data_IF_850965674816
#
_entry.id   IF_850965674816
#
_cell.length_a   1.000
_cell.length_b   1.000
_cell.length_c   1.000
_cell.angle_alpha   90.00
_cell.angle_beta   90.00
_cell.angle_gamma   90.00
#
_symmetry.space_group_name_H-M   'P 1'
#
loop_
_entity.id
_entity.type
_entity.pdbx_description
1 polymer ?
#
# COMPACT_ATOMS: atom_id res chain seq x y z
N UNK A 1 1.94 20.99 18.00
CA UNK A 1 2.21 20.44 17.19
C UNK A 1 2.62 19.21 16.74
N UNK A 2 3.74 18.91 17.62
CA UNK A 2 4.63 17.69 16.87
C UNK A 2 4.14 16.46 17.49
N UNK A 3 3.41 16.30 18.82
CA UNK A 3 3.50 15.44 19.56
C UNK A 3 1.89 14.79 19.20
N UNK A 4 1.31 14.88 18.06
CA UNK A 4 -0.08 14.66 17.33
C UNK A 4 0.33 13.95 16.03
N UNK A 5 1.17 13.92 15.58
CA UNK A 5 1.78 13.41 14.95
C UNK A 5 2.45 11.83 14.63
N UNK A 6 2.28 10.61 14.22
CA UNK A 6 2.60 9.10 14.53
C UNK A 6 2.60 8.31 13.43
N UNK A 7 3.36 7.61 13.54
CA UNK A 7 3.87 6.52 12.58
C UNK A 7 2.66 5.62 12.10
N UNK A 8 2.09 5.18 10.73
CA UNK A 8 1.25 4.14 10.88
C UNK A 8 1.36 3.36 11.14
N UNK A 9 2.64 2.13 11.60
CA UNK A 9 2.83 1.51 12.45
C UNK A 9 2.40 1.50 13.89
N UNK A 10 2.70 2.37 14.62
CA UNK A 10 2.50 2.81 15.84
C UNK A 10 0.82 2.47 16.24
N UNK A 11 0.20 2.98 15.21
CA UNK A 11 -1.18 3.81 15.15
C UNK A 11 -1.84 1.49 14.95
N UNK A 12 -1.01 1.04 14.22
CA UNK A 12 -1.50 -0.64 13.74
C UNK A 12 -1.15 -1.62 15.02
N UNK A 13 0.46 -1.24 15.18
CA UNK A 13 0.52 -2.18 16.57
C UNK A 13 -0.54 -2.01 17.62
N UNK A 14 -1.13 -0.77 18.08
CA UNK A 14 -1.98 -0.54 19.14
C UNK A 14 -3.31 -1.22 18.73
N UNK A 15 -4.01 -1.27 17.37
CA UNK A 15 -4.89 -2.08 17.14
C UNK A 15 -4.52 -3.24 17.27
N UNK A 16 -3.32 -4.01 17.00
CA UNK A 16 -3.34 -5.49 16.70
C UNK A 16 -3.18 -5.31 18.38
N UNK A 17 -2.20 -5.10 19.39
CA UNK A 17 -2.25 -5.71 20.72
C UNK A 17 -3.60 -5.07 21.51
N UNK A 18 -4.29 -4.39 21.35
CA UNK A 18 -5.67 -4.13 21.87
C UNK A 18 -6.63 -5.09 21.55
N UNK A 19 -6.03 -6.07 20.39
CA UNK A 19 -7.36 -6.81 19.72
C UNK A 19 -8.47 -6.75 18.78
N UNK A 20 -8.31 -5.32 18.43
CA UNK A 20 -9.02 -4.37 17.68
C UNK A 20 -8.76 -4.72 15.79
N UNK A 21 -7.99 -5.25 15.86
CA UNK A 21 -7.14 -5.65 14.42
C UNK A 21 -6.53 -7.34 14.66
N UNK A 22 -7.28 -8.39 14.00
CA UNK A 22 -6.59 -9.86 14.14
C UNK A 22 -5.99 -10.24 13.23
N UNK A 23 -4.44 -10.31 13.52
CA UNK A 23 -3.54 -11.26 11.98
C UNK A 23 -3.98 -12.91 12.37
N UNK A 24 -4.44 -13.42 11.18
CA UNK A 24 -4.42 -14.76 10.75
C UNK A 24 -2.85 -15.59 11.20
N UNK A 25 -2.92 -16.51 11.79
CA UNK A 25 -2.30 -17.55 11.95
C UNK A 25 -1.45 -18.42 11.02
N UNK A 26 -2.27 -18.84 9.89
CA UNK A 26 -2.26 -19.13 8.73
C UNK A 26 -2.27 -18.33 7.53
N UNK A 27 -1.79 -17.35 7.70
CA UNK A 27 -1.17 -15.96 6.69
C UNK A 27 -0.36 -16.61 5.69
N UNK A 28 -0.14 -16.67 4.39
CA UNK A 28 0.68 -16.91 3.71
C UNK A 28 2.28 -16.31 4.25
N UNK A 29 2.49 -16.00 4.99
CA UNK A 29 3.48 -15.20 5.56
C UNK A 29 4.39 -15.99 6.89
N UNK A 30 3.21 -17.00 7.40
CA UNK A 30 3.78 -17.93 8.64
C UNK A 30 4.81 -18.80 8.05
N UNK A 31 5.82 -19.21 8.82
CA UNK A 31 7.26 -19.75 8.80
C UNK A 31 8.11 -19.07 7.16
N UNK A 32 7.60 -17.71 6.97
CA UNK A 32 8.54 -16.92 6.08
C UNK A 32 9.41 -16.16 6.77
N UNK A 33 10.41 -15.83 6.17
CA UNK A 33 11.63 -14.81 6.76
C UNK A 33 11.13 -13.51 5.51
N UNK A 34 10.71 -12.56 6.39
CA UNK A 34 10.95 -11.01 5.82
C UNK A 34 12.44 -10.27 6.47
N UNK A 35 13.01 -9.97 4.89
CA UNK A 35 13.84 -8.79 5.44
C UNK A 35 13.43 -7.43 4.95
N UNK A 36 13.72 -6.34 5.56
CA UNK A 36 13.11 -4.88 5.89
C UNK A 36 14.53 -3.83 5.61
N UNK A 37 14.48 -2.94 4.59
CA UNK A 37 15.21 -2.39 4.41
C UNK A 37 14.30 -0.58 4.67
N UNK A 38 14.89 -0.15 6.04
CA UNK A 38 14.79 0.87 6.79
C UNK A 38 14.68 2.36 5.95
N UNK A 39 13.66 2.84 5.70
CA UNK A 39 13.75 4.39 5.08
C UNK A 39 15.08 5.18 5.76
N UNK A 40 15.91 5.83 5.16
CA UNK A 40 16.95 6.41 5.62
C UNK A 40 16.17 7.23 6.82
N UNK A 41 15.11 8.33 5.57
CA UNK A 41 14.50 9.66 6.22
C UNK A 41 13.81 9.26 7.94
N UNK A 42 13.32 7.73 7.80
CA UNK A 42 12.38 7.38 9.00
C UNK A 42 13.59 7.07 9.76
N UNK A 43 14.71 6.18 9.49
CA UNK A 43 16.15 5.82 10.56
C UNK A 43 16.37 7.12 11.30
N UNK A 44 16.84 7.92 10.51
CA UNK A 44 17.27 9.66 11.28
C UNK A 44 16.47 10.09 12.34
N UNK A 45 14.79 10.23 11.81
CA UNK A 45 14.10 10.98 12.22
C UNK A 45 13.45 10.74 13.34
N UNK A 46 13.39 9.21 13.51
CA UNK A 46 12.24 8.49 14.61
C UNK A 46 12.46 6.55 14.54
N UNK A 47 13.87 6.44 13.87
CA UNK A 47 13.89 5.19 14.19
C UNK A 47 13.16 4.07 12.95
N UNK A 48 13.45 2.63 13.17
CA UNK A 48 12.43 1.72 12.62
C UNK A 48 11.57 0.75 13.65
N UNK A 49 12.17 1.21 14.77
CA UNK A 49 11.70 0.50 16.04
C UNK A 49 10.15 -0.03 15.73
N UNK A 50 9.18 0.47 15.39
CA UNK A 50 7.79 0.78 15.23
C UNK A 50 7.23 -0.40 13.91
N UNK A 51 8.08 0.07 12.96
CA UNK A 51 7.96 -1.11 11.42
C UNK A 51 7.92 -2.77 11.97
N UNK A 52 9.51 -2.31 12.59
CA UNK A 52 9.90 -3.81 13.23
C UNK A 52 8.70 -4.69 13.90
N UNK A 53 8.32 -3.55 14.62
CA UNK A 53 7.16 -4.69 15.59
C UNK A 53 6.42 -5.04 14.98
N UNK A 54 5.79 -3.86 14.45
CA UNK A 54 4.65 -4.49 13.66
C UNK A 54 4.56 -5.72 12.61
N UNK A 55 5.33 -5.78 11.76
CA UNK A 55 6.37 -6.54 10.96
C UNK A 55 6.34 -8.12 12.03
N UNK A 56 6.82 -7.99 13.18
CA UNK A 56 7.00 -9.12 14.14
C UNK A 56 5.14 -9.63 14.73
N UNK A 57 4.37 -9.16 14.68
CA UNK A 57 3.23 -9.14 14.53
C UNK A 57 2.49 -10.55 13.75
N UNK A 58 3.27 -10.35 12.69
CA UNK A 58 2.91 -10.84 11.72
C UNK A 58 3.50 -12.47 12.32
N UNK A 59 1.70 -13.48 12.48
CA UNK A 59 2.39 -14.80 13.35
C UNK A 59 3.03 -16.06 12.34
N UNK A 60 4.09 -16.22 12.96
CA UNK A 60 4.84 -16.95 12.34
C UNK A 60 5.86 -16.57 11.16
N UNK A 61 5.80 -15.30 10.88
CA UNK A 61 6.87 -14.63 9.79
C UNK A 61 8.14 -14.01 10.94
N UNK A 62 9.18 -14.65 10.48
CA UNK A 62 10.52 -14.76 10.96
C UNK A 62 11.15 -13.10 9.92
N UNK A 63 11.18 -12.32 10.87
CA UNK A 63 11.89 -10.68 10.52
C UNK A 63 13.04 -10.34 10.81
N UNK A 64 13.61 -9.59 9.91
CA UNK A 64 14.94 -8.89 10.14
C UNK A 64 15.46 -7.62 9.50
N UNK A 65 15.85 -6.61 10.05
CA UNK A 65 16.36 -5.45 9.75
C UNK A 65 17.69 -5.68 9.20
N UNK A 66 17.78 -5.14 7.41
CA UNK A 66 19.00 -5.50 6.99
C UNK A 66 19.78 -3.83 7.10
N UNK A 67 21.07 -4.68 7.70
CA UNK A 67 22.01 -3.32 8.03
C UNK A 67 22.33 -2.44 6.85
N UNK A 68 21.95 -1.90 6.77
CA UNK A 68 22.13 -0.86 5.08
C UNK A 68 21.61 0.71 5.22
N UNK A 69 22.48 1.27 4.67
CA UNK A 69 22.37 2.72 4.57
C UNK A 69 21.13 3.70 3.54
N UNK A 70 21.47 4.84 2.93
CA UNK A 70 20.18 4.75 1.71
C UNK A 70 20.19 3.38 0.69
N UNK A 71 19.36 3.83 -0.17
CA UNK A 71 18.85 2.85 -1.03
C UNK A 71 19.27 3.29 -1.93
N UNK A 72 20.26 5.27 -2.20
CA UNK A 72 20.56 6.06 -3.11
C UNK A 72 19.63 6.37 -4.41
N UNK A 73 18.32 6.56 -3.92
CA UNK A 73 17.13 7.19 -5.12
C UNK A 73 16.94 8.77 -4.35
N UNK A 74 16.95 8.79 -2.93
CA UNK A 74 16.81 9.95 -2.36
C UNK A 74 15.61 11.38 -3.29
N UNK A 75 14.87 10.75 -3.89
CA UNK A 75 13.67 11.47 -4.30
C UNK A 75 13.50 11.55 -5.47
N UNK A 76 13.95 12.10 -6.66
CA UNK A 76 14.12 12.46 -8.28
C UNK A 76 15.54 12.68 -8.45
N UNK A 77 16.43 12.31 -7.47
CA UNK A 77 18.20 12.20 -7.72
C UNK A 77 18.53 10.93 -8.34
N UNK A 78 18.28 10.02 -7.86
CA UNK A 78 18.41 8.83 -8.91
C UNK A 78 17.87 8.71 -10.24
N UNK A 79 16.57 9.53 -10.46
CA UNK A 79 16.50 9.48 -12.02
C UNK A 79 17.34 10.47 -12.68
N UNK A 80 18.30 11.27 -12.25
CA UNK A 80 18.80 12.25 -13.42
C UNK A 80 19.87 11.48 -13.97
N UNK A 81 20.45 11.72 -14.89
CA UNK A 81 21.12 11.22 -15.70
C UNK A 81 22.74 11.35 -15.23
N UNK A 82 22.72 12.43 -14.60
CA UNK A 82 23.81 12.83 -13.85
C UNK A 82 24.43 11.71 -12.71
N UNK A 83 23.07 11.53 -12.13
CA UNK A 83 23.16 11.03 -10.51
C UNK A 83 23.46 9.45 -10.53
N UNK A 84 22.84 9.34 -12.09
CA UNK A 84 22.57 6.98 -12.02
C UNK A 84 23.36 6.63 -11.09
N UNK A 85 24.56 6.80 -12.03
CA UNK A 85 26.12 6.08 -11.71
C UNK A 85 25.71 5.75 -9.52
N UNK A 86 25.72 7.33 -9.28
CA UNK A 86 25.82 6.98 -7.94
C UNK A 86 24.89 6.91 -7.60
N UNK A 87 23.57 6.94 -7.57
CA UNK A 87 22.02 6.54 -7.06
C UNK A 87 22.58 4.73 -7.14
N UNK A 88 23.24 4.31 -8.12
CA UNK A 88 23.45 2.58 -7.96
C UNK A 88 24.71 2.43 -7.33
N UNK A 89 25.43 2.71 -7.10
CA UNK A 89 26.84 2.63 -6.30
C UNK A 89 26.68 2.78 -4.95
N UNK A 90 25.67 3.86 -4.34
CA UNK A 90 24.89 4.05 -2.83
C UNK A 90 23.95 2.95 -2.66
N UNK A 91 23.28 1.92 -3.73
CA UNK A 91 22.52 0.77 -3.26
C UNK A 91 23.44 -0.59 -3.21
N UNK A 92 24.86 -0.11 -4.20
CA UNK A 92 25.43 -1.50 -3.83
C UNK A 92 26.52 -1.58 -3.15
N UNK A 93 26.61 -0.40 -2.13
CA UNK A 93 27.82 -0.40 -1.23
C UNK A 93 27.00 -1.47 -0.10
N UNK A 94 25.85 -1.81 0.27
CA UNK A 94 25.18 -3.04 1.23
C UNK A 94 23.87 -3.26 1.03
N UNK A 95 22.92 -2.76 0.02
CA UNK A 95 21.50 -2.97 0.12
C UNK A 95 21.67 -4.10 -0.98
N UNK A 96 22.07 -3.88 -2.03
CA UNK A 96 21.85 -4.86 -3.23
C UNK A 96 22.61 -6.11 -2.68
N UNK A 97 23.63 -5.98 -2.08
CA UNK A 97 24.69 -7.32 -1.81
C UNK A 97 23.74 -8.10 -1.21
N UNK A 98 23.41 -7.67 0.21
CA UNK A 98 21.94 -8.52 1.11
C UNK A 98 20.98 -8.57 0.80
N UNK A 99 20.11 -8.22 0.01
CA UNK A 99 19.14 -8.59 -0.77
C UNK A 99 19.72 -9.98 -1.91
N UNK A 100 21.09 -9.85 -2.23
CA UNK A 100 21.29 -10.95 -3.51
C UNK A 100 21.75 -11.94 -2.61
N UNK A 101 22.00 -12.16 -1.40
CA UNK A 101 22.11 -13.29 -0.64
C UNK A 101 20.98 -13.88 0.33
N UNK A 102 20.00 -13.02 0.56
CA UNK A 102 18.87 -13.78 0.28
C UNK A 102 18.09 -14.56 -0.39
N UNK A 103 17.24 -15.94 0.03
CA UNK A 103 16.73 -16.96 -0.77
C UNK A 103 15.78 -16.22 -1.53
N UNK A 104 15.58 -16.33 -2.77
CA UNK A 104 14.49 -16.36 -3.94
C UNK A 104 13.08 -16.05 -3.28
N UNK A 105 12.95 -16.61 -2.44
CA UNK A 105 11.40 -17.04 -1.67
C UNK A 105 11.43 -15.69 -0.04
N UNK A 106 12.33 -15.19 0.51
CA UNK A 106 12.70 -13.98 0.98
C UNK A 106 11.56 -13.16 1.04
N UNK A 107 10.99 -12.70 1.74
CA UNK A 107 9.78 -11.72 0.76
C UNK A 107 10.81 -10.38 1.91
N UNK A 108 10.76 -9.12 0.74
CA UNK A 108 11.58 -7.71 1.28
C UNK A 108 10.01 -6.53 1.26
N UNK A 109 10.50 -5.65 2.79
CA UNK A 109 9.81 -5.07 3.19
C UNK A 109 10.65 -3.51 3.07
N UNK A 110 10.02 -2.64 2.04
CA UNK A 110 10.52 -1.10 2.28
C UNK A 110 9.50 -0.19 2.45
N UNK A 111 9.15 0.71 3.50
CA UNK A 111 8.78 1.90 3.60
C UNK A 111 8.59 2.77 2.30
N UNK A 112 9.64 3.45 1.60
CA UNK A 112 9.34 4.37 0.71
C UNK A 112 9.17 3.62 -0.58
N UNK A 113 8.67 4.80 -1.02
CA UNK A 113 8.42 4.60 -2.82
C UNK A 113 9.45 4.26 -3.80
N UNK A 114 10.30 5.00 -3.46
CA UNK A 114 11.66 5.04 -4.47
C UNK A 114 12.60 4.22 -4.14
N UNK A 115 12.68 4.05 -2.76
CA UNK A 115 12.98 2.04 -1.98
C UNK A 115 12.90 1.32 -2.45
N UNK A 116 11.54 0.90 -2.53
CA UNK A 116 10.75 0.06 -3.40
C UNK A 116 11.20 -0.05 -5.12
N UNK A 117 11.36 1.04 -5.87
CA UNK A 117 11.42 1.15 -7.24
C UNK A 117 12.88 0.72 -6.51
N UNK A 118 14.29 1.29 -6.31
CA UNK A 118 15.20 1.02 -6.59
C UNK A 118 15.61 -0.12 -6.08
N UNK A 119 14.88 -1.03 -4.84
CA UNK A 119 15.09 -2.42 -4.73
C UNK A 119 14.77 -3.41 -5.96
N UNK A 120 13.81 -3.04 -6.78
CA UNK A 120 13.33 -4.03 -8.16
C UNK A 120 14.60 -3.27 -9.25
N UNK A 121 14.95 -2.07 -8.95
CA UNK A 121 15.86 -1.79 -10.91
C UNK A 121 17.22 -2.52 -10.03
N UNK A 122 17.76 -2.35 -9.30
CA UNK A 122 19.50 -2.53 -8.90
C UNK A 122 19.77 -3.91 -8.06
N UNK A 123 18.34 -4.61 -7.47
CA UNK A 123 18.11 -5.96 -6.94
C UNK A 123 17.41 -6.98 -7.98
N UNK A 124 16.38 -6.79 -8.54
CA UNK A 124 15.07 -7.32 -9.46
C UNK A 124 14.33 -7.94 -8.47
N UNK A 125 14.05 -7.60 -7.20
CA UNK A 125 13.56 -8.11 -6.26
C UNK A 125 12.27 -6.78 -6.17
N UNK A 126 11.17 -7.28 -5.77
CA UNK A 126 10.00 -6.96 -5.32
C UNK A 126 9.83 -6.64 -4.17
N UNK A 127 9.96 -5.39 -3.68
CA UNK A 127 9.92 -4.91 -2.12
C UNK A 127 8.31 -4.61 -2.08
N UNK A 128 7.77 -4.91 -0.82
CA UNK A 128 5.99 -4.96 -0.11
C UNK A 128 6.27 -3.61 0.77
N UNK A 129 5.40 -3.10 0.48
CA UNK A 129 5.17 -1.76 1.59
C UNK A 129 4.48 -2.62 3.20
N UNK A 130 5.14 -2.18 4.48
CA UNK A 130 4.83 -3.15 5.54
C UNK A 130 2.92 -3.64 5.82
N UNK A 131 2.77 -2.38 5.68
CA UNK A 131 1.28 -2.12 5.16
C UNK A 131 0.35 -3.19 4.64
N UNK A 132 1.55 -3.69 3.38
CA UNK A 132 0.38 -4.54 2.61
C UNK A 132 0.60 -5.77 2.96
N UNK A 133 1.69 -6.14 3.59
CA UNK A 133 1.96 -7.21 3.90
C UNK A 133 1.14 -7.55 5.78
N UNK A 134 0.53 -6.89 6.39
CA UNK A 134 -0.51 -6.88 7.52
C UNK A 134 -1.53 -7.20 6.97
N UNK A 135 -1.46 -6.11 6.01
CA UNK A 135 -3.18 -5.74 5.35
C UNK A 135 -3.75 -7.67 4.49
N UNK A 136 -2.55 -7.90 4.11
CA UNK A 136 -2.54 -9.60 3.93
C UNK A 136 -2.32 -10.60 4.67
N UNK A 137 -2.06 -10.01 6.10
CA UNK A 137 -2.01 -11.44 6.75
C UNK A 137 -3.37 -10.87 8.05
N UNK A 138 -3.84 -9.63 7.64
CA UNK A 138 -5.69 -10.26 7.96
C UNK A 138 -6.36 -10.98 8.30
N UNK A 139 -6.87 -11.46 9.27
CA UNK A 139 -8.09 -12.13 9.60
C UNK A 139 -9.37 -11.69 8.71
N UNK A 140 -9.65 -12.57 7.49
CA UNK A 140 -11.15 -12.18 7.01
C UNK A 140 -12.06 -12.67 7.96
N UNK A 141 -12.29 -11.31 9.01
CA UNK A 141 -13.78 -10.87 9.10
C UNK A 141 -14.49 -11.20 8.23
N UNK A 142 -15.55 -11.98 7.50
CA UNK A 142 -16.42 -11.52 6.41
C UNK A 142 -17.42 -10.38 6.41
N UNK A 143 -16.63 -9.31 6.55
CA UNK A 143 -17.00 -7.96 7.61
C UNK A 143 -16.19 -7.02 7.21
N UNK A 144 -15.62 -6.81 6.21
CA UNK A 144 -14.46 -6.08 6.12
C UNK A 144 -15.34 -4.54 5.82
N UNK A 145 -14.88 -3.96 6.34
CA UNK A 145 -15.90 -2.62 6.39
C UNK A 145 -15.47 -1.82 5.44
N UNK A 146 -16.36 -1.67 4.45
CA UNK A 146 -16.29 -1.51 3.32
C UNK A 146 -16.88 0.62 3.51
N UNK A 147 -16.65 1.67 3.38
CA UNK A 147 -17.16 3.08 2.78
C UNK A 147 -17.30 2.56 1.52
N UNK A 148 -18.58 3.19 1.27
CA UNK A 148 -19.55 2.71 -0.14
C UNK A 148 -20.29 4.04 -0.17
N UNK A 149 -20.33 4.80 -1.40
CA UNK A 149 -21.16 5.45 -1.95
C UNK A 149 -22.40 4.71 -2.78
N UNK A 150 -23.29 5.52 -2.31
CA UNK A 150 -24.79 4.63 -2.85
C UNK A 150 -26.03 5.69 -3.09
N UNK A 151 -26.73 5.17 -3.46
CA UNK A 151 -28.29 5.77 -4.06
C UNK A 151 -28.90 4.94 -3.58
N UNK A 152 -30.24 6.12 -2.78
CA UNK A 152 -31.56 4.90 -1.83
C UNK A 152 -32.25 6.20 -2.16
N UNK A 153 -33.34 5.96 -2.55
CA UNK A 153 -34.47 7.07 -3.07
C UNK A 153 -34.53 7.96 -3.98
N UNK A 154 -33.14 7.96 -4.22
CA UNK A 154 -33.07 9.10 -5.25
C UNK A 154 -32.11 10.13 -4.64
N UNK A 155 -31.87 9.58 -3.02
CA UNK A 155 -30.66 10.86 -2.43
C UNK A 155 -29.24 10.08 -2.57
N UNK A 156 -28.64 10.63 -2.12
CA UNK A 156 -26.61 10.07 -2.59
C UNK A 156 -26.33 9.89 -1.21
N UNK A 157 -25.72 9.12 -0.64
CA UNK A 157 -24.95 9.03 0.58
C UNK A 157 -24.03 8.70 0.59
N UNK A 158 -23.19 8.18 1.78
CA UNK A 158 -21.68 7.51 2.22
C UNK A 158 -22.61 6.84 3.30
N UNK A 159 -21.96 5.21 3.09
CA UNK A 159 -22.21 4.75 4.37
C UNK A 159 -21.09 3.28 4.42
N UNK A 160 -20.98 2.61 5.40
CA UNK A 160 -20.16 1.58 5.80
C UNK A 160 -21.06 0.25 5.69
N UNK A 161 -20.44 -0.36 4.52
CA UNK A 161 -21.05 -1.75 3.66
C UNK A 161 -20.32 -2.91 5.23
N UNK A 162 -21.10 -3.72 5.51
CA UNK A 162 -20.87 -4.89 6.33
C UNK A 162 -21.62 -6.25 5.93
N UNK A 163 -21.04 -6.76 5.33
CA UNK A 163 -21.65 -8.10 4.83
C UNK A 163 -22.82 -7.52 3.83
N UNK A 164 -24.08 -7.98 3.58
CA UNK A 164 -25.21 -7.54 3.06
C UNK A 164 -25.73 -5.90 3.12
N UNK A 165 -25.76 -5.55 5.12
CA UNK A 165 -25.61 -4.31 5.21
C UNK A 165 -25.24 -2.87 4.82
N UNK A 166 -25.90 -1.67 4.52
CA UNK A 166 -25.13 -0.73 4.58
C UNK A 166 -25.86 0.81 5.79
N UNK A 167 -24.85 0.62 6.50
CA UNK A 167 -24.94 1.72 8.03
C UNK A 167 -24.47 2.68 6.99
N UNK A 168 -24.63 4.22 7.88
CA UNK A 168 -24.59 5.31 8.19
C UNK A 168 -22.78 5.42 8.42
N UNK A 169 -22.25 6.21 8.14
CA UNK A 169 -21.01 6.86 7.67
C UNK A 169 -21.07 7.71 9.07
N UNK A 170 -20.71 7.96 10.16
CA UNK A 170 -20.58 8.82 10.88
C UNK A 170 -19.39 10.06 10.93
N UNK A 171 -19.06 10.50 10.64
CA UNK A 171 -17.33 11.10 10.76
C UNK A 171 -17.22 11.76 12.17
N UNK A 172 -15.95 10.72 12.03
CA UNK A 172 -15.45 11.24 13.25
C UNK A 172 -15.64 9.59 14.63
N UNK A 173 -16.07 8.73 14.35
CA UNK A 173 -16.84 7.73 14.70
C UNK A 173 -16.20 6.85 14.39
N UNK A 174 -15.79 5.79 15.45
CA UNK A 174 -15.09 4.65 15.23
C UNK A 174 -15.86 3.16 14.94
N UNK A 175 -17.50 3.42 15.44
CA UNK A 175 -18.61 2.39 14.90
C UNK A 175 -19.16 2.86 13.41
N UNK A 176 -19.87 2.01 12.79
CA UNK A 176 -20.63 2.23 11.90
C UNK A 176 -22.25 2.75 12.87
N UNK A 177 -22.61 3.82 12.04
CA UNK A 177 -24.19 4.35 12.26
C UNK A 177 -24.95 3.37 12.34
N UNK A 178 -26.60 4.05 12.18
CA UNK A 178 -27.56 3.33 12.46
C UNK A 178 -27.79 2.75 10.84
N UNK A 179 -28.42 1.32 10.68
CA UNK A 179 -28.91 0.55 9.41
C UNK A 179 -29.84 1.11 8.27
N UNK A 180 -28.81 1.67 7.05
CA UNK A 180 -29.43 2.75 6.27
C UNK A 180 -30.20 1.49 5.40
N UNK A 181 -29.78 0.69 5.05
CA UNK A 181 -30.44 -0.43 3.66
C UNK A 181 -30.02 -1.66 3.54
N UNK A 182 -30.25 -2.65 2.95
CA UNK A 182 -29.66 -3.53 2.61
C UNK A 182 -28.69 -3.34 1.32
N UNK A 183 -27.43 -3.70 0.84
CA UNK A 183 -27.16 -4.15 -0.49
C UNK A 183 -28.00 -3.99 -1.69
N UNK A 184 -28.56 -5.04 -1.50
CA UNK A 184 -29.87 -5.61 -2.49
C UNK A 184 -31.29 -4.39 -2.77
N UNK A 185 -31.15 -3.25 -1.88
CA UNK A 185 -31.81 -1.92 -1.84
C UNK A 185 -31.72 -0.89 -2.28
N UNK A 186 -30.12 -0.64 -2.34
CA UNK A 186 -29.19 0.27 -2.91
C UNK A 186 -28.74 0.10 -4.43
N UNK A 187 -28.70 1.46 -4.64
CA UNK A 187 -27.85 1.22 -5.81
C UNK A 187 -26.27 1.48 -5.79
N UNK A 188 -25.20 1.02 -6.06
CA UNK A 188 -23.67 1.33 -5.41
C UNK A 188 -23.30 2.54 -6.43
N UNK A 189 -22.77 3.13 -6.70
CA UNK A 189 -21.97 4.71 -7.15
C UNK A 189 -20.41 4.20 -6.82
N UNK A 190 -19.72 4.88 -7.85
CA UNK A 190 -18.26 5.26 -7.96
C UNK A 190 -18.08 5.69 -6.39
N UNK A 191 -16.99 5.36 -5.78
CA UNK A 191 -16.70 5.79 -4.64
C UNK A 191 -16.37 7.57 -4.62
N UNK A 192 -15.96 8.24 -6.03
CA UNK A 192 -15.73 9.46 -5.78
C UNK A 192 -16.67 9.66 -6.82
N UNK A 193 -17.08 10.77 -7.43
CA UNK A 193 -17.75 11.52 -8.35
C UNK A 193 -16.37 11.97 -9.96
N UNK A 194 -16.79 10.89 -11.07
CA UNK A 194 -15.89 11.22 -11.59
C UNK A 194 -15.39 12.77 -11.64
N UNK A 195 -14.26 13.48 -11.29
CA UNK A 195 -13.94 14.89 -11.28
C UNK A 195 -13.39 14.98 -12.35
N UNK A 196 -13.08 16.13 -13.21
CA UNK A 196 -11.76 16.67 -14.30
C UNK A 196 -10.65 16.59 -13.41
N UNK A 197 -9.85 15.11 -14.04
CA UNK A 197 -8.02 15.39 -13.34
C UNK A 197 -7.63 16.33 -13.99
N UNK A 198 -7.64 17.80 -13.21
CA UNK A 198 -6.50 18.88 -13.64
C UNK A 198 -5.38 18.71 -13.38
N UNK A 199 -4.42 18.18 -13.87
CA UNK A 199 -2.73 17.82 -13.85
C UNK A 199 -2.17 19.02 -13.84
N UNK A 200 -2.15 20.05 -12.19
CA UNK A 200 -1.43 21.18 -12.13
C UNK A 200 -0.14 20.27 -11.69
N UNK A 201 1.21 20.25 -12.26
CA UNK A 201 2.48 20.43 -11.88
C UNK A 201 3.36 20.48 -13.38
N UNK A 202 4.21 21.24 -13.63
CA UNK A 202 4.77 21.69 -14.49
C UNK A 202 5.80 20.82 -15.01
N UNK A 203 6.21 19.66 -14.24
CA UNK A 203 7.47 18.27 -14.53
C UNK A 203 6.83 17.44 -15.08
N UNK A 204 6.29 16.87 -15.34
CA UNK A 204 6.09 15.66 -16.35
C UNK A 204 5.95 15.43 -17.65
N UNK A 205 6.90 15.73 -18.41
CA UNK A 205 6.71 15.88 -19.73
C UNK A 205 7.21 14.48 -19.71
N UNK A 206 8.17 13.85 -19.08
CA UNK A 206 8.85 12.68 -19.69
C UNK A 206 8.15 11.22 -19.31
N UNK A 207 6.87 11.74 -18.29
CA UNK A 207 6.43 10.58 -17.88
C UNK A 207 5.03 10.15 -18.86
N UNK A 208 4.72 11.28 -19.94
CA UNK A 208 3.89 10.73 -20.85
C UNK A 208 4.51 10.07 -21.81
N UNK A 209 6.15 10.44 -22.27
CA UNK A 209 6.30 9.62 -23.60
C UNK A 209 6.15 8.13 -23.23
N UNK A 210 6.31 7.56 -22.13
CA UNK A 210 6.61 6.05 -22.11
C UNK A 210 5.20 5.44 -21.63
N UNK A 211 4.22 5.80 -21.04
CA UNK A 211 2.89 5.77 -21.17
C UNK A 211 1.85 6.30 -22.08
N UNK A 212 2.08 6.68 -23.43
CA UNK A 212 1.18 7.14 -24.49
C UNK A 212 1.12 5.33 -25.62
N UNK A 213 1.54 4.55 -24.87
CA UNK A 213 1.29 3.33 -25.83
C UNK A 213 0.23 2.14 -25.13
N UNK A 214 0.04 2.43 -23.53
CA UNK A 214 -0.40 1.38 -22.86
C UNK A 214 -2.40 1.59 -22.83
N UNK A 215 -2.30 2.91 -23.21
CA UNK A 215 -3.99 3.54 -22.95
C UNK A 215 -4.41 4.07 -24.29
N UNK A 216 -4.63 3.05 -25.15
CA UNK A 216 -5.80 3.67 -26.28
C UNK A 216 -7.52 3.57 -25.46
N UNK A 217 -7.92 4.52 -24.28
CA UNK A 217 -9.36 4.11 -24.44
C UNK A 217 -9.67 4.35 -25.63
N UNK A 218 -10.38 3.54 -26.39
CA UNK A 218 -11.38 3.95 -27.00
C UNK A 218 -12.89 3.97 -26.54
N UNK A 219 -13.39 4.93 -26.58
CA UNK A 219 -15.07 5.46 -26.33
C UNK A 219 -15.53 4.34 -27.20
N UNK A 220 -16.12 3.17 -26.80
CA UNK A 220 -17.63 2.63 -27.53
C UNK A 220 -18.61 2.59 -26.53
N UNK A 221 -19.53 2.99 -26.87
CA UNK A 221 -21.01 2.61 -25.95
C UNK A 221 -21.15 1.06 -26.39
N UNK A 222 -21.44 0.36 -25.15
CA UNK A 222 -22.56 -0.82 -25.14
C UNK A 222 -22.15 -1.54 -24.33
N UNK A 223 -22.82 -2.25 -23.90
CA UNK A 223 -23.37 -3.19 -22.70
C UNK A 223 -22.34 -4.00 -22.60
N UNK A 224 -22.54 -4.57 -21.21
CA UNK A 224 -21.93 -6.26 -20.73
C UNK A 224 -20.95 -6.75 -20.63
N UNK A 225 -20.59 -7.12 -19.54
CA UNK A 225 -18.96 -8.12 -19.01
C UNK A 225 -17.65 -7.51 -18.91
N UNK A 226 -17.62 -7.30 -18.22
CA UNK A 226 -16.07 -6.85 -17.95
C UNK A 226 -15.46 -8.37 -16.64
N UNK A 227 -14.71 -8.68 -17.94
CA UNK A 227 -14.13 -10.06 -17.51
C UNK A 227 -12.50 -9.43 -17.87
N UNK A 228 -11.94 -10.16 -16.52
CA UNK A 228 -10.53 -9.63 -16.76
C UNK A 228 -9.83 -9.90 -17.97
N UNK A 229 -9.09 -8.89 -18.97
CA UNK A 229 -7.75 -9.19 -19.73
C UNK A 229 -6.44 -8.91 -19.81
N UNK A 230 -5.52 -9.28 -18.81
CA UNK A 230 -4.58 -9.01 -18.96
C UNK A 230 -3.80 -9.41 -20.22
N UNK A 231 -3.80 -8.95 -21.68
CA UNK A 231 -2.71 -9.15 -22.38
C UNK A 231 -1.90 -8.53 -22.57
N UNK A 232 -0.08 -9.19 -22.11
CA UNK A 232 0.71 -8.60 -22.60
C UNK A 232 1.24 -9.48 -23.46
N UNK A 233 1.86 -8.88 -24.42
CA UNK A 233 2.97 -10.06 -25.34
C UNK A 233 4.08 -10.76 -24.89
#
# INVERSE_FOLDING_TARGET
MAARVRQVEELLVEAIDAGRLQLRADSRFAGRRIVFHGHCHQKAEVGTAATMALLRRIPGAVVEEIDSGCCGMAGSFGFESEHYETSLAVGEDRLFPALAAEPADTIVAATGVSCRQQIFHGAGRTAWHPVELVREALAENGNGMRIVRYALDGQVGRGIAHGDKVHEFPWGAETPGALVARLSELELLAPCEPGTIVCAGSNYAGHLAAWAHCCRVTRSRSRSTASACCAIP
#
